data_IF_958160414457
#
_entry.id   IF_958160414457
#
_cell.length_a   1.000
_cell.length_b   1.000
_cell.length_c   1.000
_cell.angle_alpha   90.00
_cell.angle_beta   90.00
_cell.angle_gamma   90.00
#
_symmetry.space_group_name_H-M   'P 1'
#
loop_
_entity.id
_entity.type
_entity.pdbx_description
1 polymer ?
#
# COMPACT_ATOMS: atom_id res chain seq x y z
N UNK A 1 -1.25 28.71 -4.40
CA UNK A 1 -0.65 27.47 -5.20
C UNK A 1 -1.12 26.44 -6.20
N UNK A 2 -2.60 26.04 -6.10
CA UNK A 2 -2.99 25.21 -7.09
C UNK A 2 -3.55 25.41 -8.32
N UNK A 3 -4.24 26.97 -8.00
CA UNK A 3 -4.03 27.87 -9.59
C UNK A 3 -3.02 27.95 -10.18
N UNK A 4 -1.77 28.50 -9.69
CA UNK A 4 -0.70 28.60 -10.30
C UNK A 4 0.03 26.98 -10.44
N UNK A 5 -0.20 26.30 -10.13
CA UNK A 5 0.48 25.21 -10.31
C UNK A 5 -0.18 24.18 -11.20
N UNK A 6 -1.84 23.82 -11.77
CA UNK A 6 -3.04 23.78 -12.46
C UNK A 6 -3.37 23.82 -13.13
N UNK A 7 -3.00 25.99 -13.10
CA UNK A 7 -4.34 26.23 -14.18
C UNK A 7 -5.71 26.27 -13.79
N UNK A 8 -6.15 25.97 -12.61
CA UNK A 8 -7.56 25.48 -12.04
C UNK A 8 -7.54 25.36 -10.38
N UNK A 9 -8.75 26.17 -10.41
CA UNK A 9 -9.14 26.43 -9.13
C UNK A 9 -9.21 24.91 -8.34
N UNK A 10 -9.39 24.67 -6.81
CA UNK A 10 -9.77 23.84 -6.45
C UNK A 10 -11.01 23.73 -6.47
N UNK A 11 -11.67 22.14 -6.99
CA UNK A 11 -12.88 22.19 -6.60
C UNK A 11 -13.34 20.92 -6.30
N UNK A 12 -14.31 20.62 -4.95
CA UNK A 12 -14.74 19.57 -4.95
C UNK A 12 -16.03 18.93 -5.17
N UNK A 13 -16.75 18.05 -4.51
CA UNK A 13 -18.02 17.65 -5.19
C UNK A 13 -18.53 16.19 -3.83
N UNK A 14 -19.54 16.43 -3.86
CA UNK A 14 -19.55 14.82 -2.66
C UNK A 14 -19.53 13.70 -3.51
N UNK A 15 -18.60 12.99 -3.04
CA UNK A 15 -18.42 11.78 -3.57
C UNK A 15 -19.33 10.26 -4.46
N UNK A 16 -19.23 9.66 -5.41
CA UNK A 16 -19.69 9.17 -5.76
C UNK A 16 -20.72 7.90 -5.39
N UNK A 17 -19.65 7.05 -4.43
CA UNK A 17 -19.72 6.24 -4.21
C UNK A 17 -19.66 6.40 -2.18
N UNK A 18 -20.42 4.84 -1.55
CA UNK A 18 -20.22 5.35 -0.47
C UNK A 18 -19.13 4.68 0.37
N UNK A 19 -18.04 4.21 -0.18
CA UNK A 19 -17.41 3.76 -0.26
C UNK A 19 -16.28 4.77 -0.88
N UNK A 20 -16.08 5.35 -1.00
CA UNK A 20 -15.59 6.70 -1.75
C UNK A 20 -15.16 7.64 -0.21
N UNK A 21 -14.44 7.27 0.49
CA UNK A 21 -14.28 8.52 1.43
C UNK A 21 -14.82 8.81 2.27
N UNK A 22 -15.08 10.14 3.41
CA UNK A 22 -15.98 10.61 4.42
C UNK A 22 -16.72 11.66 3.50
N UNK A 23 -17.51 11.41 2.10
CA UNK A 23 -18.06 12.11 1.35
C UNK A 23 -17.77 13.42 0.80
N UNK A 24 -16.62 13.78 0.74
CA UNK A 24 -16.07 14.86 -0.35
C UNK A 24 -15.20 14.23 -1.05
N UNK A 25 -15.01 14.16 -2.29
CA UNK A 25 -14.32 13.92 -3.52
C UNK A 25 -13.47 15.09 -4.61
N UNK A 26 -13.06 14.96 -4.81
CA UNK A 26 -12.12 16.17 -6.17
C UNK A 26 -13.10 15.73 -6.91
N UNK A 27 -13.67 17.07 -7.72
CA UNK A 27 -14.35 17.10 -8.98
C UNK A 27 -13.68 16.37 -9.82
N UNK A 28 -12.70 17.19 -10.21
CA UNK A 28 -11.71 17.03 -11.11
C UNK A 28 -11.37 15.69 -11.60
N UNK A 29 -11.69 15.16 -12.88
CA UNK A 29 -11.19 13.95 -13.09
C UNK A 29 -9.36 13.71 -14.13
N UNK A 30 -9.61 12.85 -14.82
CA UNK A 30 -8.47 12.75 -15.92
C UNK A 30 -8.45 13.76 -16.93
N UNK A 31 -7.91 15.05 -17.61
CA UNK A 31 -7.59 15.34 -18.24
C UNK A 31 -7.58 15.29 -19.93
N UNK A 32 -7.80 15.31 -20.93
CA UNK A 32 -7.50 14.68 -22.21
C UNK A 32 -5.77 14.91 -22.49
N UNK A 33 -5.49 15.76 -22.29
CA UNK A 33 -3.61 14.95 -21.84
C UNK A 33 -3.35 14.38 -21.09
N UNK A 34 -4.25 14.65 -19.75
CA UNK A 34 -3.65 12.94 -18.99
C UNK A 34 -3.65 11.88 -19.40
N UNK A 35 -4.87 11.82 -20.24
CA UNK A 35 -5.64 10.25 -20.54
C UNK A 35 -4.69 9.89 -22.19
N UNK A 36 -3.99 10.70 -23.00
CA UNK A 36 -3.03 10.99 -23.69
C UNK A 36 -1.63 10.20 -22.83
N UNK A 37 -1.06 11.21 -22.05
CA UNK A 37 0.04 10.44 -21.05
C UNK A 37 -0.39 9.20 -20.39
N UNK A 38 -1.32 8.72 -19.94
CA UNK A 38 -1.64 7.49 -19.46
C UNK A 38 -1.43 6.38 -20.83
N UNK A 39 -2.16 6.60 -21.93
CA UNK A 39 -1.94 5.53 -23.07
C UNK A 39 -0.11 6.20 -23.14
N UNK A 40 0.79 7.00 -23.23
CA UNK A 40 1.79 7.07 -23.66
C UNK A 40 3.41 6.34 -22.48
N UNK A 41 2.20 5.88 -21.46
CA UNK A 41 3.43 5.26 -20.12
C UNK A 41 2.95 3.62 -20.62
N UNK A 42 1.31 3.34 -20.81
CA UNK A 42 1.60 1.84 -21.18
C UNK A 42 2.45 1.76 -22.78
N UNK A 43 2.58 2.51 -23.76
CA UNK A 43 3.36 2.51 -24.83
C UNK A 43 4.53 2.70 -24.87
N UNK A 44 5.00 3.40 -23.61
CA UNK A 44 6.75 3.19 -23.41
C UNK A 44 6.80 2.17 -22.47
N UNK A 45 5.68 1.63 -21.76
CA UNK A 45 6.24 -0.06 -20.76
C UNK A 45 6.84 0.81 -19.32
N UNK A 46 5.91 1.97 -19.01
CA UNK A 46 5.87 2.38 -17.72
C UNK A 46 5.19 2.09 -16.75
N UNK A 47 5.29 1.97 -15.59
CA UNK A 47 4.74 1.63 -14.67
C UNK A 47 3.56 2.56 -14.39
N UNK A 48 2.36 3.01 -13.98
CA UNK A 48 1.47 3.68 -13.71
C UNK A 48 0.79 3.69 -12.58
N UNK A 49 1.51 4.78 -11.46
CA UNK A 49 1.26 4.63 -9.98
C UNK A 49 -0.24 5.92 -9.56
N UNK A 50 -0.95 4.85 -9.47
CA UNK A 50 -2.48 5.22 -8.75
C UNK A 50 -2.79 6.02 -7.44
N UNK A 51 -1.91 6.24 -6.80
CA UNK A 51 -1.98 6.60 -5.70
C UNK A 51 -2.33 8.20 -5.70
N UNK A 52 -2.61 9.12 -5.06
CA UNK A 52 -3.08 10.29 -5.10
C UNK A 52 -4.07 10.80 -5.99
N UNK A 53 -3.91 10.13 -7.25
CA UNK A 53 -5.16 10.74 -8.02
C UNK A 53 -6.47 10.46 -7.83
N UNK A 54 -7.27 12.02 -8.33
CA UNK A 54 -8.96 11.53 -7.75
C UNK A 54 -9.61 10.49 -7.89
N UNK A 55 -10.41 10.02 -7.58
CA UNK A 55 -11.25 9.04 -7.30
C UNK A 55 -11.61 8.79 -9.07
N UNK A 56 -12.12 10.01 -9.82
CA UNK A 56 -12.61 9.66 -11.51
C UNK A 56 -10.94 10.02 -12.07
N UNK A 57 -9.82 10.57 -11.27
CA UNK A 57 -9.20 10.52 -12.35
C UNK A 57 -8.40 8.90 -12.48
N UNK A 58 -8.43 8.17 -11.12
CA UNK A 58 -8.25 6.62 -10.68
C UNK A 58 -9.41 6.12 -11.57
N UNK A 59 -10.26 5.98 -11.65
CA UNK A 59 -11.67 5.42 -12.58
C UNK A 59 -10.91 5.50 -14.26
N UNK A 60 -10.83 7.04 -14.64
CA UNK A 60 -10.21 6.64 -16.10
C UNK A 60 -9.06 5.91 -16.25
N UNK A 61 -8.07 6.05 -15.24
CA UNK A 61 -6.61 4.98 -15.55
C UNK A 61 -6.70 3.60 -15.55
N UNK A 62 -7.85 3.13 -14.65
CA UNK A 62 -7.85 1.92 -14.34
C UNK A 62 -8.74 1.08 -15.62
N UNK A 63 -9.85 2.34 -15.90
CA UNK A 63 -10.35 2.46 -17.60
C UNK A 63 -9.72 1.91 -18.82
N UNK A 64 -8.57 2.72 -18.59
CA UNK A 64 -7.40 2.90 -19.76
C UNK A 64 -6.84 1.87 -20.00
N UNK A 65 -6.24 1.64 -18.42
CA UNK A 65 -5.57 0.01 -18.30
C UNK A 65 -5.96 -1.26 -18.65
N UNK A 66 -7.21 -1.38 -17.89
CA UNK A 66 -8.17 -2.47 -18.36
C UNK A 66 -7.98 -2.69 -20.22
N UNK A 67 -8.67 -1.73 -20.71
CA UNK A 67 -8.76 -2.12 -21.74
C UNK A 67 -7.62 -2.09 -22.53
N UNK A 68 -6.36 -2.39 -21.97
CA UNK A 68 -4.83 -2.56 -22.93
C UNK A 68 -4.50 -3.73 -21.50
N UNK A 69 -5.76 -4.51 -20.80
CA UNK A 69 -4.72 -5.29 -19.82
C UNK A 69 -3.68 -5.41 -19.42
N UNK A 70 -3.25 -3.58 -18.83
CA UNK A 70 -2.20 -3.18 -18.42
C UNK A 70 -2.22 -2.95 -16.97
N UNK A 71 -1.11 -3.24 -16.11
CA UNK A 71 -0.65 -3.53 -14.56
C UNK A 71 -0.70 -2.01 -14.31
N UNK A 72 -1.67 -1.98 -13.01
CA UNK A 72 -0.94 -0.50 -12.32
C UNK A 72 -1.08 -0.82 -10.68
N UNK A 73 -0.05 0.41 -10.40
CA UNK A 73 0.57 -0.12 -8.95
C UNK A 73 -0.36 0.85 -8.12
N UNK A 74 -0.49 0.45 -6.81
CA UNK A 74 -0.33 1.45 -5.34
C UNK A 74 0.31 1.42 -4.38
N UNK A 75 1.43 2.18 -4.68
CA UNK A 75 2.40 2.02 -3.88
C UNK A 75 2.40 2.25 -2.46
N UNK A 76 1.42 2.73 -1.96
CA UNK A 76 0.93 3.05 -0.67
C UNK A 76 -0.62 3.44 -0.34
N UNK A 77 -1.21 2.25 -0.77
CA UNK A 77 -2.31 1.82 -0.94
C UNK A 77 -3.48 2.92 0.75
N UNK A 78 -4.19 3.64 -0.20
CA UNK A 78 -5.05 4.40 0.78
C UNK A 78 -4.89 6.10 1.15
N UNK A 79 -3.20 6.41 0.33
CA UNK A 79 -2.77 7.68 0.60
C UNK A 79 -3.32 8.69 -0.10
N UNK A 80 -3.49 10.11 -0.17
CA UNK A 80 -3.91 10.87 -0.99
C UNK A 80 -5.51 10.26 -1.12
N UNK A 81 -6.03 9.55 -1.07
CA UNK A 81 -7.74 9.49 -1.43
C UNK A 81 -7.77 7.57 -1.48
N UNK A 82 -8.98 7.47 -0.71
CA UNK A 82 -9.59 5.93 -0.46
C UNK A 82 -9.37 5.40 -1.57
N UNK A 83 -9.43 3.82 -1.09
CA UNK A 83 -9.26 3.00 -2.48
C UNK A 83 -10.35 2.07 -2.38
N UNK A 84 -11.67 2.08 -3.66
CA UNK A 84 -12.76 1.58 -3.23
C UNK A 84 -12.33 -0.08 -3.76
N UNK A 85 -13.57 -0.77 -2.82
CA UNK A 85 -13.78 -2.39 -3.13
C UNK A 85 -13.49 -2.83 -4.66
N UNK A 86 -14.21 -2.08 -5.21
CA UNK A 86 -14.15 -2.06 -6.45
C UNK A 86 -13.11 -1.52 -7.46
N UNK A 87 -12.38 -0.68 -7.07
CA UNK A 87 -11.19 -0.13 -7.16
C UNK A 87 -10.10 -1.41 -7.22
N UNK A 88 -9.69 -1.75 -6.18
CA UNK A 88 -8.86 -2.78 -5.91
C UNK A 88 -9.01 -4.16 -6.10
N UNK A 89 -10.55 -4.90 -6.61
CA UNK A 89 -10.52 -5.65 -7.21
C UNK A 89 -10.09 -5.74 -8.61
N UNK A 90 -10.50 -4.73 -9.37
CA UNK A 90 -9.96 -4.17 -10.85
C UNK A 90 -8.72 -4.26 -10.52
N UNK A 91 -7.88 -3.50 -9.79
CA UNK A 91 -6.23 -3.37 -9.68
C UNK A 91 -5.91 -4.90 -10.16
N UNK A 92 -6.70 -5.75 -9.24
CA UNK A 92 -5.57 -7.33 -8.86
C UNK A 92 -6.41 -8.10 -10.15
N UNK A 93 -7.24 -7.96 -10.45
CA UNK A 93 -7.50 -8.84 -12.06
C UNK A 93 -6.68 -8.35 -13.10
N UNK A 94 -6.07 -7.32 -13.15
CA UNK A 94 -4.78 -6.50 -14.35
C UNK A 94 -3.99 -7.17 -13.58
N UNK A 95 -3.37 -8.24 -12.89
CA UNK A 95 -2.26 -8.51 -11.85
C UNK A 95 -1.35 -7.44 -11.75
N UNK A 96 -1.83 -6.04 -10.86
CA UNK A 96 -1.49 -5.11 -10.46
C UNK A 96 -1.15 -5.35 -9.09
N UNK A 97 -0.60 -4.55 -8.49
CA UNK A 97 -0.20 -4.50 -7.28
C UNK A 97 -0.48 -3.54 -5.71
N UNK A 98 -1.13 -3.99 -5.07
CA UNK A 98 -1.37 -2.91 -3.89
C UNK A 98 -0.61 -3.19 -2.62
N UNK A 99 -0.61 -1.61 -1.91
CA UNK A 99 0.87 -1.84 -0.91
C UNK A 99 -0.04 -1.77 -0.17
N UNK A 100 0.10 -2.34 1.66
CA UNK A 100 -0.75 -2.24 2.55
C UNK A 100 0.91 -0.80 3.40
N UNK A 101 -0.40 0.18 3.75
CA UNK A 101 0.42 1.99 4.82
C UNK A 101 1.12 0.99 5.60
N UNK A 102 2.21 1.42 6.59
CA UNK A 102 2.65 0.95 7.87
C UNK A 102 1.90 1.67 8.35
N UNK A 103 1.47 0.62 9.63
CA UNK A 103 1.29 0.23 10.77
C UNK A 103 1.49 -0.42 11.50
N UNK A 104 0.84 -0.58 13.31
CA UNK A 104 1.38 -1.87 13.78
C UNK A 104 0.70 -2.98 13.94
N UNK A 105 1.13 -4.22 14.21
CA UNK A 105 1.07 -5.05 14.30
C UNK A 105 -0.19 -6.02 13.54
N UNK A 106 -1.33 -5.29 14.61
CA UNK A 106 -2.71 -5.87 14.86
C UNK A 106 -3.47 -4.87 13.69
N UNK A 107 -3.35 -3.73 13.14
CA UNK A 107 -3.80 -2.84 12.00
C UNK A 107 -2.88 -3.64 10.93
N UNK A 108 -1.78 -3.67 10.61
CA UNK A 108 -1.47 -4.21 9.58
C UNK A 108 -2.02 -4.99 9.35
N UNK A 109 -2.29 -6.13 10.47
CA UNK A 109 -2.62 -7.38 9.97
C UNK A 109 -4.52 -7.55 9.27
N UNK A 110 -4.86 -6.86 9.64
CA UNK A 110 -6.11 -6.51 9.60
C UNK A 110 -6.51 -6.01 8.38
N UNK A 111 -5.53 -4.62 8.36
CA UNK A 111 -5.46 -4.47 6.35
C UNK A 111 -4.58 -5.25 5.29
N UNK A 112 -4.13 -6.21 5.79
CA UNK A 112 -3.90 -7.36 4.82
C UNK A 112 -4.87 -8.26 4.78
N UNK A 113 -5.81 -8.48 5.42
CA UNK A 113 -6.79 -9.35 5.67
C UNK A 113 -7.79 -8.89 4.43
N UNK A 114 -8.28 -7.72 4.78
CA UNK A 114 -8.92 -6.85 4.13
C UNK A 114 -8.88 -6.97 2.66
N UNK A 115 -7.38 -6.65 2.42
CA UNK A 115 -6.90 -6.98 0.57
C UNK A 115 -6.83 -8.10 0.32
N UNK A 116 -6.96 -9.18 0.91
CA UNK A 116 -6.98 -10.13 0.47
C UNK A 116 -8.57 -10.36 0.06
N UNK A 117 -9.55 -9.94 0.53
CA UNK A 117 -10.81 -9.86 0.14
C UNK A 117 -11.19 -9.46 -0.98
N UNK A 118 -10.23 -8.75 -1.70
CA UNK A 118 -10.64 -7.83 -3.15
C UNK A 118 -9.50 -8.87 -4.34
N UNK A 119 -9.06 -9.77 -4.16
CA UNK A 119 -8.57 -10.73 -4.96
C UNK A 119 -9.65 -11.67 -5.40
N UNK A 120 -9.25 -11.58 -6.68
CA UNK A 120 -11.04 -13.16 -7.39
C UNK A 120 -9.94 -14.14 -7.37
N UNK A 121 -10.86 -15.15 -7.68
CA UNK A 121 -10.45 -16.14 -8.02
C UNK A 121 -9.34 -16.40 -9.14
N UNK A 122 -8.41 -16.92 -8.87
CA UNK A 122 -7.49 -17.55 -10.07
C UNK A 122 -6.04 -16.91 -9.60
N UNK A 123 -5.97 -15.77 -9.06
CA UNK A 123 -5.22 -14.30 -8.99
C UNK A 123 -4.10 -14.91 -7.22
N UNK A 124 -3.30 -14.92 -8.01
CA UNK A 124 -2.04 -14.67 -6.33
C UNK A 124 -2.51 -13.99 -5.36
N UNK A 125 -2.68 -13.68 -3.98
CA UNK A 125 -2.61 -12.18 -3.43
C UNK A 125 -1.25 -12.20 -2.58
N UNK A 126 -1.04 -11.25 -3.02
CA UNK A 126 0.30 -10.63 -2.46
C UNK A 126 0.59 -8.97 -2.31
N UNK A 127 1.09 -8.61 -1.12
CA UNK A 127 0.87 -7.42 -0.70
C UNK A 127 2.13 -6.67 -0.25
N UNK A 128 2.53 -5.24 -0.99
CA UNK A 128 3.76 -4.38 -0.46
C UNK A 128 3.35 -4.13 0.80
N UNK A 129 4.26 -3.68 1.63
CA UNK A 129 4.83 -2.50 2.59
C UNK A 129 5.14 -1.19 2.20
N UNK A 130 4.20 -0.03 2.08
CA UNK A 130 4.36 1.33 1.26
C UNK A 130 4.59 1.94 2.63
N UNK A 131 5.63 2.45 3.30
CA UNK A 131 5.55 3.26 4.18
C UNK A 131 5.06 4.56 4.21
N UNK A 132 5.12 5.41 3.16
CA UNK A 132 4.84 6.81 2.53
C UNK A 132 5.30 7.60 3.94
N UNK A 133 6.43 7.10 4.96
CA UNK A 133 7.01 8.27 5.95
C UNK A 133 7.88 9.10 5.23
N UNK A 134 7.48 10.44 6.00
CA UNK A 134 8.03 11.77 5.73
C UNK A 134 7.34 12.49 4.22
N UNK A 135 6.25 11.44 3.42
CA UNK A 135 5.21 12.02 2.52
C UNK A 135 3.81 12.33 3.74
N UNK A 136 2.81 11.15 3.45
CA UNK A 136 1.45 11.86 4.34
C UNK A 136 1.13 11.00 6.02
N UNK A 137 2.09 9.51 5.58
CA UNK A 137 1.80 8.44 6.63
C UNK A 137 2.50 8.90 7.78
N UNK A 138 2.15 8.53 8.94
CA UNK A 138 3.30 8.17 10.02
C UNK A 138 3.97 7.14 10.49
N UNK A 139 5.41 6.64 10.69
CA UNK A 139 5.63 5.34 11.31
C UNK A 139 4.75 5.18 12.81
N UNK A 140 4.79 3.97 12.58
CA UNK A 140 3.51 3.31 13.61
C UNK A 140 4.13 3.76 14.83
N UNK A 141 3.16 4.14 15.91
CA UNK A 141 3.47 4.37 17.53
C UNK A 141 3.76 2.98 18.09
N UNK A 142 4.08 3.35 19.33
CA UNK A 142 3.92 2.05 20.43
C UNK A 142 2.90 1.22 20.49
N UNK A 143 2.44 -0.06 20.58
CA UNK A 143 2.11 -0.99 20.89
C UNK A 143 1.00 -0.34 21.90
N UNK A 144 0.06 -0.30 21.73
CA UNK A 144 -1.13 -0.04 22.79
C UNK A 144 -1.39 -1.00 24.07
N UNK A 145 -1.01 -2.11 23.44
CA UNK A 145 -0.97 -3.64 24.38
C UNK A 145 0.51 -3.98 25.42
N UNK A 146 1.31 -2.77 25.15
CA UNK A 146 2.67 -3.71 25.24
C UNK A 146 2.67 -3.85 27.27
N UNK A 147 1.19 -3.08 27.76
CA UNK A 147 2.25 -3.30 29.21
C UNK A 147 1.45 -4.74 29.23
N UNK A 148 0.57 -5.14 28.72
CA UNK A 148 0.29 -7.04 29.08
C UNK A 148 0.59 -7.84 27.79
N UNK A 149 0.73 -7.16 26.62
CA UNK A 149 1.17 -8.41 25.44
C UNK A 149 2.15 -7.62 24.91
N UNK A 150 3.69 -7.68 25.75
CA UNK A 150 4.68 -6.87 24.79
C UNK A 150 5.40 -7.76 23.74
N UNK A 151 6.21 -6.96 23.08
CA UNK A 151 6.57 -8.00 22.20
C UNK A 151 8.33 -8.43 23.06
N UNK A 152 8.68 -9.46 22.54
CA UNK A 152 9.91 -10.30 23.72
C UNK A 152 10.98 -10.02 23.13
N UNK A 153 11.92 -10.07 23.29
CA UNK A 153 13.36 -9.82 23.24
C UNK A 153 14.18 -10.73 23.02
N UNK A 154 15.09 -11.43 23.03
CA UNK A 154 14.74 -11.43 21.49
C UNK A 154 14.18 -12.94 20.34
N UNK A 155 13.77 -12.17 19.12
CA UNK A 155 12.30 -13.02 18.49
C UNK A 155 13.16 -13.48 17.25
N UNK A 156 12.65 -14.61 16.76
CA UNK A 156 13.05 -15.26 15.27
C UNK A 156 12.81 -14.51 14.38
N UNK A 157 13.22 -14.39 13.36
CA UNK A 157 12.90 -13.78 11.97
C UNK A 157 11.69 -14.59 11.17
N UNK A 158 10.84 -14.01 10.55
CA UNK A 158 9.84 -15.16 10.18
C UNK A 158 10.38 -16.49 9.43
N UNK A 159 11.08 -16.37 8.90
CA UNK A 159 12.48 -17.46 8.27
C UNK A 159 13.25 -18.55 9.44
N UNK A 160 12.57 -17.75 10.88
CA UNK A 160 13.64 -18.63 11.72
C UNK A 160 15.21 -18.45 11.89
N UNK A 161 16.21 -17.88 10.35
CA UNK A 161 17.41 -17.69 10.66
C UNK A 161 17.52 -17.11 11.10
N UNK A 162 17.56 -15.70 11.48
CA UNK A 162 17.93 -14.34 11.90
C UNK A 162 17.15 -14.29 12.84
N UNK A 163 18.09 -13.54 14.52
CA UNK A 163 17.78 -13.31 15.80
C UNK A 163 17.80 -12.46 15.84
N UNK A 164 16.52 -11.38 16.33
CA UNK A 164 16.49 -9.96 16.46
C UNK A 164 16.65 -9.83 17.76
N UNK A 165 17.73 -8.90 18.23
CA UNK A 165 17.60 -7.97 19.67
C UNK A 165 16.81 -6.82 19.41
N UNK A 166 16.79 -5.52 20.57
CA UNK A 166 16.40 -4.67 20.30
C UNK A 166 17.41 -3.67 20.24
N UNK A 167 17.35 -2.96 18.56
CA UNK A 167 18.06 -2.28 17.81
C UNK A 167 18.85 -1.50 18.80
N UNK A 168 20.54 -1.08 18.23
CA UNK A 168 21.00 -0.41 18.92
C UNK A 168 21.82 0.63 18.05
N UNK A 169 21.39 1.87 17.80
CA UNK A 169 22.12 3.09 17.39
C UNK A 169 23.15 4.08 18.37
N UNK A 170 24.48 3.46 17.84
CA UNK A 170 25.17 4.28 18.88
C UNK A 170 25.06 4.27 20.75
N UNK A 171 24.54 4.94 21.36
CA UNK A 171 24.24 5.01 22.63
C UNK A 171 22.62 4.76 22.52
N UNK A 172 21.78 4.79 21.83
CA UNK A 172 20.55 4.62 22.14
C UNK A 172 20.06 3.35 21.63
N UNK A 173 19.22 2.83 22.74
CA UNK A 173 18.86 1.38 22.60
C UNK A 173 17.27 1.73 22.18
N UNK A 174 16.65 1.14 21.00
CA UNK A 174 15.20 1.16 20.58
C UNK A 174 14.61 -0.01 21.32
N UNK A 175 13.47 0.32 20.94
CA UNK A 175 11.99 -0.96 21.79
C UNK A 175 10.78 -0.44 20.80
N UNK A 176 10.11 -1.40 19.91
CA UNK A 176 9.45 -1.16 19.66
C UNK A 176 8.07 -1.17 20.77
N UNK A 177 7.55 -1.51 22.04
CA UNK A 177 6.91 -1.73 23.06
C UNK A 177 6.58 -0.31 24.11
N UNK A 178 7.96 0.61 23.64
CA UNK A 178 8.05 2.33 24.23
C UNK A 178 8.05 2.98 23.43
N UNK A 179 8.88 2.73 21.67
CA UNK A 179 8.96 3.79 21.03
C UNK A 179 8.49 3.43 19.49
N UNK A 180 7.67 2.77 19.41
CA UNK A 180 6.94 2.47 17.99
C UNK A 180 7.94 2.04 17.25
N UNK A 181 7.65 2.57 15.95
CA UNK A 181 8.63 2.02 14.81
C UNK A 181 9.54 3.99 15.14
N UNK A 182 10.27 3.98 15.31
CA UNK A 182 11.00 5.53 15.79
C UNK A 182 11.61 5.40 14.15
N UNK A 183 12.11 4.22 13.51
CA UNK A 183 13.07 4.37 12.02
C UNK A 183 12.77 3.53 11.40
N UNK A 184 13.06 3.46 10.34
CA UNK A 184 12.77 1.86 8.85
C UNK A 184 13.56 0.44 9.90
N UNK A 185 14.20 0.18 10.41
CA UNK A 185 15.07 -0.33 11.17
C UNK A 185 13.95 -1.52 12.10
N UNK A 186 13.29 -0.95 12.95
CA UNK A 186 12.00 -1.31 13.40
C UNK A 186 11.20 -1.90 12.69
N UNK A 187 10.83 -1.81 11.04
CA UNK A 187 9.55 -2.77 10.90
C UNK A 187 10.39 -4.36 11.32
N UNK A 188 11.34 -4.57 11.06
CA UNK A 188 11.67 -6.05 11.46
C UNK A 188 10.93 -6.33 12.98
N UNK A 189 10.96 -5.28 14.15
CA UNK A 189 10.05 -5.45 14.64
C UNK A 189 8.81 -5.48 15.10
N UNK A 190 8.20 -4.54 13.94
CA UNK A 190 6.63 -5.03 13.60
C UNK A 190 6.15 -6.07 13.05
N UNK A 191 7.10 -6.96 12.28
CA UNK A 191 6.95 -7.77 11.33
C UNK A 191 7.04 -8.94 12.53
N UNK A 192 8.38 -9.10 13.81
CA UNK A 192 7.98 -9.98 14.98
C UNK A 192 7.37 -9.90 15.69
N UNK A 193 6.16 -8.82 15.95
CA UNK A 193 4.91 -8.46 16.69
C UNK A 193 4.12 -9.07 16.03
N UNK A 194 3.82 -9.35 14.61
CA UNK A 194 2.97 -9.58 14.10
C UNK A 194 2.84 -11.39 14.30
N UNK A 195 3.89 -11.69 14.37
CA UNK A 195 4.42 -13.24 14.76
C UNK A 195 3.69 -14.02 15.60
N UNK A 196 3.74 -12.84 16.94
CA UNK A 196 2.63 -13.63 17.99
C UNK A 196 1.91 -13.64 18.06
N UNK A 197 0.69 -13.29 16.96
CA UNK A 197 -0.49 -13.01 16.56
C UNK A 197 -0.92 -14.28 15.71
N UNK A 198 -1.84 -14.75 16.21
CA UNK A 198 -2.84 -16.19 15.45
C UNK A 198 -3.01 -15.24 14.19
N UNK A 199 -2.96 -14.22 13.27
CA UNK A 199 -3.74 -13.71 12.46
C UNK A 199 -2.90 -13.64 11.52
N UNK A 200 -1.35 -13.82 11.62
CA UNK A 200 -0.41 -13.98 11.24
C UNK A 200 0.08 -15.01 9.99
N UNK A 201 -0.33 -16.17 10.11
CA UNK A 201 -0.51 -17.20 9.48
C UNK A 201 -1.11 -16.78 7.88
N UNK A 202 -1.89 -16.41 8.03
CA UNK A 202 -2.63 -16.08 6.82
C UNK A 202 -1.79 -14.57 6.39
N UNK A 203 -0.63 -13.33 7.27
CA UNK A 203 -0.53 -12.15 6.27
C UNK A 203 1.04 -12.20 6.05
N UNK A 204 1.57 -12.99 6.91
CA UNK A 204 2.87 -13.00 6.27
C UNK A 204 3.35 -13.68 4.87
N UNK A 205 2.83 -14.95 4.85
CA UNK A 205 3.09 -15.04 3.40
C UNK A 205 2.96 -14.33 2.57
N UNK A 206 2.05 -13.43 2.16
CA UNK A 206 1.89 -12.62 1.04
C UNK A 206 2.22 -11.44 0.75
N UNK A 207 3.27 -11.22 1.99
CA UNK A 207 4.04 -10.10 2.52
C UNK A 207 5.41 -10.01 2.12
N UNK A 208 6.23 -11.48 2.78
CA UNK A 208 7.10 -11.66 2.26
C UNK A 208 7.49 -12.72 0.90
N UNK A 209 6.05 -12.94 -0.48
CA UNK A 209 6.16 -12.92 -1.93
C UNK A 209 6.00 -11.57 -2.15
N UNK A 210 5.81 -10.59 -1.63
CA UNK A 210 5.78 -9.15 -2.34
C UNK A 210 6.62 -8.83 -3.26
N UNK A 211 7.68 -9.06 -2.99
CA UNK A 211 9.32 -8.64 -4.05
C UNK A 211 8.93 -9.33 -5.27
N UNK A 212 8.41 -10.64 -5.45
CA UNK A 212 8.28 -11.60 -6.60
C UNK A 212 7.03 -11.15 -6.85
N UNK A 213 5.93 -10.75 -6.68
CA UNK A 213 4.80 -10.24 -6.85
C UNK A 213 4.85 -8.90 -7.63
N UNK A 214 5.87 -7.84 -7.42
CA UNK A 214 6.08 -6.26 -8.12
C UNK A 214 6.86 -7.13 -9.43
N UNK A 215 7.98 -7.74 -8.89
CA UNK A 215 8.70 -8.30 -10.59
C UNK A 215 7.78 -8.74 -11.72
N UNK A 216 6.81 -9.77 -10.84
CA UNK A 216 6.01 -10.35 -12.20
C UNK A 216 4.79 -9.15 -12.69
N UNK A 217 4.31 -8.31 -11.66
CA UNK A 217 3.68 -6.80 -12.36
C UNK A 217 4.27 -6.10 -13.51
N UNK A 218 5.70 -5.61 -12.79
CA UNK A 218 7.12 -5.18 -13.50
C UNK A 218 7.27 -5.86 -14.77
N UNK A 219 7.06 -6.83 -15.07
CA UNK A 219 7.84 -7.86 -16.36
C UNK A 219 6.24 -7.99 -17.18
N UNK A 220 5.02 -7.88 -16.53
CA UNK A 220 3.59 -7.58 -17.17
C UNK A 220 3.66 -6.41 -18.19
N UNK A 221 4.45 -5.48 -17.71
CA UNK A 221 4.59 -4.16 -17.70
C UNK A 221 5.37 -3.95 -19.03
N UNK A 222 6.48 -4.26 -18.53
CA UNK A 222 7.91 -4.43 -19.45
C UNK A 222 7.82 -5.58 -20.92
N UNK A 223 6.96 -6.39 -20.76
CA UNK A 223 7.25 -7.64 -21.82
C UNK A 223 5.85 -7.84 -22.36
N UNK A 224 4.86 -6.74 -22.42
CA UNK A 224 3.56 -7.17 -23.04
C UNK A 224 3.65 -7.37 -24.38
N UNK A 225 3.38 -9.11 -24.35
CA UNK A 225 2.87 -10.09 -25.83
C UNK A 225 1.86 -9.08 -26.71
#
# INVERSE_FOLDING_TARGET
MQVEQTGQPFASEPCAGADEADGQCNAKGLSALGSYLVGRLIAKHMLIEADHLSQKARASVLAIAEAKHYPVVSSHTGTGGEWTASQLRRLYAMGGLASATSDAAPELTAKIARFRGYVGPGHNFCIGLGSDTGGFNALPGPRADARSHPLRYPFRSYGGKVTFVRERTGQRVFDLNTDGVAHYGLFADVIGDMLTRQASRNALPPLFHSAEAYLRMWARAAHRR
#
